data_IF_033306381196
#
_entry.id   IF_033306381196
#
_cell.length_a   1.000
_cell.length_b   1.000
_cell.length_c   1.000
_cell.angle_alpha   90.00
_cell.angle_beta   90.00
_cell.angle_gamma   90.00
#
_symmetry.space_group_name_H-M   'P 1'
#
loop_
_entity.id
_entity.type
_entity.pdbx_description
1 polymer ?
#
# COMPACT_ATOMS: atom_id res chain seq x y z
N UNK A 1 41.60 -39.51 3.84
CA UNK A 1 40.91 -40.07 2.77
C UNK A 1 40.45 -39.39 1.83
N UNK A 2 40.99 -39.26 0.44
CA UNK A 2 41.23 -40.64 -0.32
C UNK A 2 40.03 -40.85 -1.34
N UNK A 3 39.93 -40.14 -2.45
CA UNK A 3 39.17 -40.44 -3.71
C UNK A 3 40.14 -40.06 -4.95
N UNK A 4 40.25 -40.70 -5.84
CA UNK A 4 41.19 -40.64 -7.11
C UNK A 4 40.17 -41.28 -8.44
N UNK A 5 40.38 -40.33 -9.28
CA UNK A 5 40.28 -40.56 -10.54
C UNK A 5 40.48 -39.56 -11.08
N UNK A 6 41.92 -39.24 -12.11
CA UNK A 6 42.38 -39.73 -12.89
C UNK A 6 42.08 -39.26 -14.27
N UNK A 7 43.09 -38.25 -15.28
CA UNK A 7 43.60 -38.42 -16.59
C UNK A 7 42.68 -38.34 -17.54
N UNK A 8 42.69 -37.47 -18.72
CA UNK A 8 43.27 -37.04 -19.62
C UNK A 8 43.39 -35.94 -20.23
N UNK A 9 44.81 -35.41 -20.14
CA UNK A 9 44.79 -33.87 -21.06
C UNK A 9 46.18 -33.87 -21.82
N UNK A 10 45.96 -35.03 -22.90
CA UNK A 10 47.41 -34.69 -23.93
C UNK A 10 47.32 -33.46 -24.27
N UNK A 11 48.45 -32.76 -24.14
CA UNK A 11 49.43 -32.01 -25.01
C UNK A 11 49.07 -30.93 -26.45
N UNK A 12 49.50 -29.83 -25.85
CA UNK A 12 49.86 -28.62 -26.62
C UNK A 12 48.82 -27.52 -27.33
N UNK A 13 48.94 -26.50 -26.85
CA UNK A 13 48.19 -25.56 -27.36
C UNK A 13 47.01 -24.70 -26.84
N UNK A 14 46.65 -24.21 -25.61
CA UNK A 14 45.78 -23.07 -25.98
C UNK A 14 46.63 -22.12 -25.42
N UNK A 15 46.79 -21.23 -26.75
CA UNK A 15 47.10 -19.77 -26.84
C UNK A 15 45.92 -18.96 -25.78
N UNK A 16 46.20 -17.85 -24.81
CA UNK A 16 45.84 -17.02 -23.92
C UNK A 16 45.36 -16.34 -24.97
N UNK A 17 44.14 -16.32 -25.27
CA UNK A 17 43.39 -14.82 -25.83
C UNK A 17 42.43 -14.80 -24.91
N UNK A 18 43.16 -12.89 -24.30
CA UNK A 18 42.38 -12.56 -23.25
C UNK A 18 40.99 -11.60 -24.41
N UNK A 19 39.74 -12.65 -24.07
CA UNK A 19 38.43 -11.52 -24.30
C UNK A 19 38.70 -10.40 -23.34
N UNK A 20 38.75 -9.47 -23.95
CA UNK A 20 37.86 -8.17 -23.63
C UNK A 20 36.92 -8.32 -23.11
N UNK A 21 36.36 -8.24 -22.04
CA UNK A 21 35.07 -8.44 -21.55
C UNK A 21 34.71 -6.99 -21.34
N UNK A 22 34.03 -6.75 -22.19
CA UNK A 22 33.69 -5.06 -21.96
C UNK A 22 32.33 -5.04 -21.41
N UNK A 23 32.69 -4.84 -20.17
CA UNK A 23 31.51 -4.67 -18.69
C UNK A 23 30.52 -3.93 -19.66
N UNK A 24 29.07 -4.00 -19.89
CA UNK A 24 28.31 -3.20 -20.62
C UNK A 24 28.10 -1.57 -19.33
N UNK A 25 28.12 -0.50 -20.02
CA UNK A 25 28.32 0.65 -19.67
C UNK A 25 27.60 0.66 -18.26
N UNK A 26 27.62 0.62 -17.15
CA UNK A 26 27.18 1.02 -15.46
C UNK A 26 25.85 1.77 -16.30
N UNK A 27 24.70 1.85 -16.72
CA UNK A 27 23.96 3.15 -16.38
C UNK A 27 23.63 3.04 -15.60
N UNK A 28 23.71 4.67 -14.80
CA UNK A 28 23.38 5.11 -13.26
C UNK A 28 22.03 4.97 -13.48
N UNK A 29 21.78 4.13 -12.83
CA UNK A 29 20.67 4.18 -12.30
C UNK A 29 20.43 4.98 -11.06
N UNK A 30 20.02 6.33 -11.53
CA UNK A 30 19.98 6.87 -10.09
C UNK A 30 18.37 6.58 -9.69
N UNK A 31 19.07 5.50 -8.66
CA UNK A 31 18.20 5.43 -7.60
C UNK A 31 17.23 6.30 -6.87
N UNK A 32 16.43 6.90 -7.78
CA UNK A 32 15.63 8.03 -6.88
C UNK A 32 15.30 7.59 -5.52
N UNK A 33 15.86 7.50 -4.60
CA UNK A 33 16.22 7.30 -3.37
C UNK A 33 14.30 7.91 -2.66
N UNK A 34 13.61 7.04 -2.74
CA UNK A 34 12.16 8.06 -2.48
C UNK A 34 12.17 7.35 -0.97
N UNK A 35 11.68 8.34 0.01
CA UNK A 35 12.40 8.11 1.48
C UNK A 35 10.73 7.55 2.19
N UNK A 36 11.59 6.56 2.96
CA UNK A 36 11.02 5.68 3.38
C UNK A 36 9.51 6.34 4.24
N UNK A 37 8.23 6.14 4.23
CA UNK A 37 7.85 6.86 4.92
C UNK A 37 7.64 5.90 6.62
N UNK A 38 7.90 7.00 7.71
CA UNK A 38 7.71 6.92 8.80
C UNK A 38 6.42 7.32 9.09
N UNK A 39 5.37 6.53 9.57
CA UNK A 39 4.03 6.21 9.98
C UNK A 39 3.75 5.42 10.92
N UNK A 40 2.56 6.45 11.98
CA UNK A 40 1.95 5.30 12.98
C UNK A 40 0.63 5.68 12.75
N UNK A 41 -0.41 4.66 12.49
CA UNK A 41 -1.83 3.90 12.79
C UNK A 41 -2.61 4.22 14.10
N UNK A 42 -3.48 4.51 13.98
CA UNK A 42 -4.78 4.77 15.25
C UNK A 42 -6.41 4.65 15.00
N UNK A 43 -6.87 4.36 15.79
CA UNK A 43 -8.02 4.32 16.03
C UNK A 43 -8.75 5.26 16.46
N UNK A 44 -9.59 5.95 15.96
CA UNK A 44 -10.51 7.04 16.67
C UNK A 44 -12.18 6.59 16.96
N UNK A 45 -12.77 6.82 17.84
CA UNK A 45 -14.30 7.16 18.50
C UNK A 45 -14.67 8.24 17.21
N UNK A 46 -15.61 7.94 16.53
CA UNK A 46 -16.31 8.82 15.08
C UNK A 46 -15.39 9.31 14.20
N UNK A 47 -14.71 10.20 14.46
CA UNK A 47 -13.83 11.08 13.42
C UNK A 47 -12.47 11.44 13.79
N UNK A 48 -12.06 12.27 13.15
CA UNK A 48 -10.33 12.70 13.58
C UNK A 48 -10.64 13.20 14.50
N UNK A 49 -10.98 13.85 14.82
CA UNK A 49 -10.51 14.86 16.17
C UNK A 49 -11.31 13.62 17.76
N UNK A 50 -11.61 12.54 17.03
CA UNK A 50 -11.88 11.27 18.05
C UNK A 50 -11.16 11.21 19.16
N UNK A 51 -11.50 10.67 20.38
CA UNK A 51 -10.62 9.78 20.92
C UNK A 51 -10.10 8.99 20.65
N UNK A 52 -8.82 8.33 20.69
CA UNK A 52 -8.14 6.96 20.56
C UNK A 52 -8.69 5.82 21.28
N UNK A 53 -9.04 4.86 20.24
CA UNK A 53 -9.34 3.53 20.88
C UNK A 53 -9.02 2.10 20.75
N UNK A 54 -8.87 1.22 21.90
CA UNK A 54 -8.46 -0.08 21.45
C UNK A 54 -9.36 -1.05 21.33
N UNK A 55 -10.47 -0.71 21.18
CA UNK A 55 -11.83 -1.95 20.87
C UNK A 55 -12.81 -1.19 20.74
N UNK A 56 -13.79 -1.54 20.02
CA UNK A 56 -14.99 -0.84 19.31
C UNK A 56 -15.93 -2.19 19.73
N UNK A 57 -17.97 -1.55 19.28
CA UNK A 57 -18.56 -2.42 19.56
C UNK A 57 -19.62 -2.00 17.85
N UNK A 58 -20.27 -2.99 18.13
CA UNK A 58 -21.24 -3.12 16.56
C UNK A 58 -21.85 -1.98 16.11
N UNK A 59 -21.85 -1.06 16.65
CA UNK A 59 -22.65 0.08 16.33
C UNK A 59 -21.80 1.38 16.54
N UNK A 60 -20.71 1.37 17.00
CA UNK A 60 -19.73 2.49 16.79
C UNK A 60 -18.74 2.69 15.55
N UNK A 61 -19.16 3.87 15.18
CA UNK A 61 -18.70 4.71 14.19
C UNK A 61 -17.17 4.70 14.20
N UNK A 62 -16.07 4.38 13.33
CA UNK A 62 -14.63 4.74 13.88
C UNK A 62 -13.98 5.23 12.40
N UNK A 63 -12.76 5.86 13.31
CA UNK A 63 -11.69 6.64 12.28
C UNK A 63 -10.62 6.25 12.29
N UNK A 64 -10.06 5.34 11.43
CA UNK A 64 -8.79 4.96 11.11
C UNK A 64 -7.88 6.30 10.38
N UNK A 65 -6.87 6.38 11.66
CA UNK A 65 -6.00 7.62 10.99
C UNK A 65 -4.14 6.78 10.72
N UNK A 66 -3.86 7.61 9.71
CA UNK A 66 -2.78 7.20 9.38
C UNK A 66 -1.84 8.43 9.05
N UNK A 67 -0.81 8.69 10.28
CA UNK A 67 -0.34 9.61 10.04
C UNK A 67 1.58 9.71 10.15
N UNK A 68 2.14 10.16 9.26
CA UNK A 68 3.31 9.92 8.93
C UNK A 68 4.49 11.46 8.88
N UNK A 69 5.63 11.38 9.14
CA UNK A 69 6.34 12.32 9.23
C UNK A 69 6.34 13.32 8.44
N UNK A 70 6.80 14.83 8.45
CA UNK A 70 6.26 15.13 7.17
C UNK A 70 8.19 15.35 6.62
N UNK A 71 7.97 14.95 5.31
CA UNK A 71 9.16 15.50 3.88
C UNK A 71 9.08 16.29 3.46
N UNK A 72 10.00 16.83 3.38
CA UNK A 72 10.11 18.23 2.69
C UNK A 72 9.72 17.83 1.15
N UNK A 73 8.90 18.59 0.21
CA UNK A 73 8.89 18.21 -1.51
C UNK A 73 7.94 17.00 -1.63
N UNK A 74 7.22 16.11 -0.42
CA UNK A 74 6.87 14.62 -0.68
C UNK A 74 5.62 14.94 0.27
N UNK A 75 4.19 13.94 -0.17
CA UNK A 75 2.89 13.81 -0.41
C UNK A 75 2.49 12.44 0.78
N UNK A 76 2.06 12.02 1.77
CA UNK A 76 1.71 10.79 2.20
C UNK A 76 0.43 10.29 0.94
N UNK A 77 0.48 9.25 0.56
CA UNK A 77 -0.30 8.78 -0.57
C UNK A 77 -0.57 7.18 -0.16
N UNK A 78 -1.55 7.06 0.29
CA UNK A 78 -2.35 5.41 0.46
C UNK A 78 -2.43 4.55 -0.73
N UNK A 79 -2.12 3.67 -0.89
CA UNK A 79 -1.97 3.20 -2.03
C UNK A 79 -2.33 1.58 -1.88
N UNK A 80 -3.06 0.52 -0.84
CA UNK A 80 -4.07 -0.27 -0.95
C UNK A 80 -4.49 -0.63 0.84
N UNK A 81 -5.54 -1.03 1.28
CA UNK A 81 -5.82 -0.97 2.45
C UNK A 81 -6.22 -2.45 2.37
N UNK A 82 -6.14 -3.41 3.46
CA UNK A 82 -6.53 -4.64 3.44
C UNK A 82 -7.41 -4.24 4.89
N UNK A 83 -8.41 -5.91 4.76
CA UNK A 83 -8.80 -6.46 6.05
C UNK A 83 -9.26 -8.02 6.20
N UNK A 84 -8.35 -8.27 7.12
CA UNK A 84 -7.99 -9.92 7.44
C UNK A 84 -8.13 -10.14 9.09
N UNK A 85 -8.87 -11.52 9.08
CA UNK A 85 -8.86 -11.94 10.54
C UNK A 85 -8.26 -12.37 11.04
N UNK A 86 -7.26 -12.04 12.23
CA UNK A 86 -6.56 -12.38 12.86
C UNK A 86 -6.24 -13.86 12.85
N UNK A 87 -5.71 -14.48 11.77
CA UNK A 87 -5.58 -16.04 11.31
C UNK A 87 -4.16 -16.11 10.65
N UNK A 88 -3.33 -16.43 10.82
CA UNK A 88 -2.08 -16.53 9.31
C UNK A 88 -3.02 -17.00 7.94
N UNK A 89 -3.63 -18.53 8.03
CA UNK A 89 -4.18 -18.78 6.67
C UNK A 89 -4.98 -17.84 6.00
N UNK A 90 -5.34 -17.43 6.48
CA UNK A 90 -6.54 -16.23 5.77
C UNK A 90 -6.05 -15.13 4.94
N UNK A 91 -6.43 -14.99 3.75
CA UNK A 91 -6.27 -14.24 2.52
C UNK A 91 -6.67 -12.52 2.82
N UNK A 92 -5.83 -11.63 2.80
CA UNK A 92 -6.43 -10.50 3.21
C UNK A 92 -7.34 -9.73 2.11
N UNK A 93 -8.99 -9.36 2.28
CA UNK A 93 -9.64 -8.65 1.85
C UNK A 93 -9.18 -7.34 1.19
N UNK A 94 -9.55 -6.58 0.46
CA UNK A 94 -8.98 -5.21 -0.53
C UNK A 94 -9.48 -4.35 -0.42
N UNK A 95 -10.17 -3.74 0.63
CA UNK A 95 -11.23 -2.79 0.83
C UNK A 95 -10.67 -1.15 0.24
N UNK A 96 -9.82 -0.81 0.21
CA UNK A 96 -9.15 0.05 -0.24
C UNK A 96 -8.30 0.40 -2.05
N UNK A 97 -8.66 0.90 -2.98
CA UNK A 97 -7.40 0.46 -3.89
C UNK A 97 -6.35 1.45 -4.39
N UNK A 98 -5.95 1.33 -5.32
CA UNK A 98 -3.90 1.90 -5.81
C UNK A 98 -4.22 3.38 -5.45
N UNK A 99 -5.65 3.95 -6.01
CA UNK A 99 -5.87 5.01 -5.89
C UNK A 99 -6.55 6.19 -4.63
N UNK A 100 -6.42 4.80 -3.64
CA UNK A 100 -7.41 5.56 -2.40
C UNK A 100 -8.91 5.45 -2.43
N UNK A 101 -9.54 5.18 -3.30
CA UNK A 101 -10.55 4.66 -3.37
C UNK A 101 -11.23 3.49 -2.84
N UNK A 102 -12.24 3.63 -2.10
CA UNK A 102 -12.70 2.25 -1.65
C UNK A 102 -13.45 1.89 -2.43
N UNK A 103 -13.51 0.25 -2.25
CA UNK A 103 -14.36 -1.01 -2.76
C UNK A 103 -15.12 -1.24 -2.24
N UNK A 104 -15.34 -0.72 -0.92
CA UNK A 104 -16.47 -1.22 -0.64
C UNK A 104 -16.81 -0.04 0.14
N UNK A 105 -18.11 0.63 -0.46
CA UNK A 105 -18.34 1.89 -0.29
C UNK A 105 -19.67 1.86 0.74
N UNK A 106 -20.16 1.07 0.87
CA UNK A 106 -21.06 0.52 2.48
C UNK A 106 -20.53 0.40 3.55
N UNK A 107 -19.34 0.05 3.62
CA UNK A 107 -18.77 -0.44 5.30
C UNK A 107 -17.24 0.75 5.16
N UNK A 108 -16.59 1.55 4.13
CA UNK A 108 -15.48 2.40 4.20
C UNK A 108 -16.05 3.37 3.33
N UNK A 109 -15.56 4.78 3.42
CA UNK A 109 -15.16 5.53 2.64
C UNK A 109 -14.18 5.39 2.07
N UNK A 110 -13.73 6.68 1.38
CA UNK A 110 -12.86 6.93 0.13
C UNK A 110 -11.52 7.66 1.40
N UNK A 111 -10.35 7.27 1.05
CA UNK A 111 -9.23 7.73 1.91
C UNK A 111 -9.74 9.71 1.68
N UNK A 112 -9.82 10.15 3.13
CA UNK A 112 -9.32 11.50 2.94
C UNK A 112 -8.43 12.04 3.92
N UNK A 113 -7.91 12.94 2.94
CA UNK A 113 -6.51 13.94 4.01
C UNK A 113 -6.79 14.74 4.86
N UNK A 114 -6.64 14.80 5.95
CA UNK A 114 -6.42 16.09 6.63
C UNK A 114 -5.64 16.72 6.53
N UNK A 115 -4.19 16.51 6.09
CA UNK A 115 -3.22 17.63 5.62
C UNK A 115 -2.15 16.71 4.86
N UNK A 116 -1.16 16.99 4.49
CA UNK A 116 0.20 16.15 3.31
C UNK A 116 0.77 14.81 4.06
N UNK A 117 0.40 15.32 5.69
CA UNK A 117 1.25 13.67 5.96
C UNK A 117 -0.06 13.13 7.15
N UNK A 118 -1.32 13.23 6.86
CA UNK A 118 -2.25 12.92 7.88
C UNK A 118 -3.57 12.88 7.09
N UNK A 119 -3.97 10.93 6.64
CA UNK A 119 -4.80 10.22 6.02
C UNK A 119 -5.64 9.95 7.00
N UNK A 120 -7.05 9.62 6.70
CA UNK A 120 -7.93 8.69 7.06
C UNK A 120 -9.14 8.12 6.91
N UNK A 121 -9.70 7.02 7.27
CA UNK A 121 -10.74 6.47 6.28
C UNK A 121 -11.88 5.93 7.17
N UNK A 122 -13.03 6.65 7.10
CA UNK A 122 -14.24 6.30 8.12
C UNK A 122 -15.07 5.04 7.61
N UNK A 123 -15.58 4.87 8.75
CA UNK A 123 -16.17 3.55 9.03
C UNK A 123 -17.28 3.54 9.64
N UNK A 124 -18.54 3.84 9.20
CA UNK A 124 -19.52 3.85 9.98
C UNK A 124 -19.67 2.50 11.05
N UNK A 125 -19.61 1.54 10.24
CA UNK A 125 -19.72 0.24 10.60
C UNK A 125 -19.04 -0.70 11.00
N UNK A 126 -18.21 -1.21 12.49
CA UNK A 126 -17.58 -2.25 12.41
C UNK A 126 -17.32 -3.45 11.69
N UNK A 127 -16.56 -4.22 11.30
CA UNK A 127 -16.95 -4.90 10.29
C UNK A 127 -16.40 -6.38 11.37
N UNK A 128 -16.95 -7.71 11.11
CA UNK A 128 -16.35 -8.91 12.00
C UNK A 128 -16.55 -10.08 10.46
N UNK A 129 -15.29 -10.83 10.78
CA UNK A 129 -15.59 -11.64 10.22
C UNK A 129 -16.41 -13.63 10.49
N UNK A 130 -17.55 -13.66 9.62
CA UNK A 130 -18.17 -14.01 9.87
C UNK A 130 -17.61 -16.03 10.67
N UNK A 131 -18.48 -16.46 11.94
CA UNK A 131 -17.88 -17.48 12.37
C UNK A 131 -16.42 -17.15 12.82
N UNK A 132 -16.03 -15.97 13.47
CA UNK A 132 -15.26 -15.52 14.12
C UNK A 132 -15.09 -14.46 15.00
N UNK A 133 -14.43 -14.83 16.44
CA UNK A 133 -14.50 -14.23 17.58
C UNK A 133 -13.42 -13.60 17.44
N UNK A 134 -12.46 -13.31 16.53
CA UNK A 134 -11.31 -12.41 17.30
C UNK A 134 -10.95 -11.20 15.85
N UNK A 135 -10.44 -9.93 16.96
CA UNK A 135 -10.09 -8.80 16.26
C UNK A 135 -9.87 -9.37 14.73
N UNK A 136 -10.12 -7.98 14.05
CA UNK A 136 -9.77 -7.71 12.19
C UNK A 136 -8.72 -7.21 12.06
N UNK A 137 -7.80 -7.54 11.54
CA UNK A 137 -6.23 -6.53 11.34
C UNK A 137 -6.87 -5.89 10.02
N UNK A 138 -6.47 -4.37 10.37
CA UNK A 138 -6.28 -3.67 9.38
C UNK A 138 -4.95 -2.94 9.18
N UNK A 139 -4.90 -3.42 7.78
CA UNK A 139 -3.45 -3.33 7.45
C UNK A 139 -3.65 -2.12 5.97
N UNK A 140 -2.66 -0.75 6.28
CA UNK A 140 -2.68 -0.30 4.83
C UNK A 140 -0.83 -0.04 4.40
N UNK A 141 -0.50 -0.19 2.95
CA UNK A 141 0.53 0.11 2.52
C UNK A 141 0.53 1.75 2.15
N UNK A 142 1.25 2.36 2.71
CA UNK A 142 1.75 3.75 2.30
C UNK A 142 3.33 4.51 1.52
N UNK A 143 3.20 5.42 0.99
CA UNK A 143 4.26 5.59 -0.24
C UNK A 143 4.31 7.67 -0.18
N UNK A 144 5.99 7.67 0.02
CA UNK A 144 5.95 9.63 -0.23
C UNK A 144 5.38 9.67 -1.49
N UNK A 145 4.80 10.32 -1.96
CA UNK A 145 4.90 10.93 -3.69
C UNK A 145 4.98 12.45 -3.51
N UNK A 146 5.91 12.43 -4.59
CA UNK A 146 6.43 14.13 -4.35
C UNK A 146 5.31 15.19 -4.70
N UNK A 147 5.29 16.30 -4.38
CA UNK A 147 4.46 17.25 -4.15
C UNK A 147 4.88 17.92 -5.69
N UNK A 148 3.14 18.56 -6.03
CA UNK A 148 3.53 19.57 -7.41
C UNK A 148 4.69 20.69 -6.76
N UNK A 149 4.71 21.52 -8.73
CA UNK A 149 5.54 22.46 -8.36
C UNK A 149 5.18 23.70 -7.14
N UNK A 150 3.56 24.11 -7.12
CA UNK A 150 3.72 24.55 -6.43
C UNK A 150 3.11 24.38 -4.89
N UNK A 151 4.11 23.29 -4.42
CA UNK A 151 4.02 22.64 -3.28
C UNK A 151 2.23 21.67 -3.07
N UNK A 152 1.70 21.55 -3.94
CA UNK A 152 0.74 21.10 -3.51
C UNK A 152 0.39 19.79 -3.82
N UNK A 153 -0.18 18.54 -2.84
CA UNK A 153 -0.45 17.47 -2.78
C UNK A 153 -1.52 17.02 -4.21
N UNK A 154 -1.24 16.36 -4.89
CA UNK A 154 -2.34 16.25 -6.31
C UNK A 154 -3.12 14.70 -5.87
N UNK A 155 -4.29 14.38 -5.86
CA UNK A 155 -4.94 13.63 -5.19
C UNK A 155 -5.74 12.99 -6.38
N UNK A 156 -5.73 11.65 -6.21
CA UNK A 156 -6.99 11.48 -6.85
C UNK A 156 -8.44 11.37 -6.68
N UNK A 157 -9.29 12.08 -7.40
CA UNK A 157 -10.95 12.44 -6.87
C UNK A 157 -11.27 11.15 -7.11
N UNK A 158 -11.56 9.94 -5.81
CA UNK A 158 -12.25 9.13 -6.41
C UNK A 158 -14.07 9.32 -6.38
N UNK A 159 -14.81 8.54 -7.53
CA UNK A 159 -15.97 8.61 -7.67
C UNK A 159 -17.06 8.09 -6.52
N UNK A 160 -18.04 9.37 -6.58
CA UNK A 160 -18.71 9.30 -4.96
C UNK A 160 -19.95 8.35 -5.55
N UNK A 161 -20.54 7.75 -4.31
CA UNK A 161 -21.96 7.08 -4.52
C UNK A 161 -23.17 7.56 -5.30
N UNK A 162 -23.48 8.26 -5.40
CA UNK A 162 -24.24 8.98 -6.14
C UNK A 162 -23.85 9.16 -7.44
N UNK A 163 -22.65 9.06 -8.40
CA UNK A 163 -22.05 8.77 -9.38
C UNK A 163 -22.35 7.38 -9.72
N UNK A 164 -21.66 6.54 -9.04
CA UNK A 164 -21.77 5.30 -9.18
C UNK A 164 -23.02 4.72 -9.26
N UNK A 165 -23.75 4.86 -8.57
CA UNK A 165 -25.45 4.72 -9.31
C UNK A 165 -25.85 5.34 -10.63
N UNK A 166 -25.42 6.45 -10.89
CA UNK A 166 -25.98 7.14 -12.33
C UNK A 166 -25.16 6.26 -13.36
N UNK A 167 -23.48 5.46 -13.20
CA UNK A 167 -23.41 4.76 -14.05
C UNK A 167 -23.50 3.32 -14.35
N UNK A 168 -24.15 2.53 -13.19
CA UNK A 168 -24.81 1.72 -13.27
C UNK A 168 -26.17 1.80 -13.74
N UNK A 169 -26.78 2.60 -13.86
CA UNK A 169 -28.28 2.51 -14.27
C UNK A 169 -28.08 3.15 -15.53
N UNK A 170 -26.99 3.63 -16.20
CA UNK A 170 -26.59 3.69 -17.78
C UNK A 170 -27.01 2.71 -18.62
N UNK A 171 -28.22 2.48 -19.74
CA UNK A 171 -28.24 1.49 -20.40
C UNK A 171 -26.62 1.34 -21.31
N UNK A 172 -26.64 0.20 -21.16
CA UNK A 172 -25.48 -0.57 -22.15
C UNK A 172 -25.70 -0.47 -23.70
N UNK A 173 -25.24 0.48 -24.38
CA UNK A 173 -25.64 0.72 -25.53
C UNK A 173 -24.93 -0.19 -26.57
N UNK A 174 -26.63 -1.05 -27.19
CA UNK A 174 -26.62 -1.74 -27.82
C UNK A 174 -26.56 -1.78 -29.34
#
# INVERSE_FOLDING_TARGET
MGIILSLWCVSLWCTSVYGAQSNPPESSINRLHEPEADCSFSVHDKGPEGAEIEGTSLNQELYYKIKCKPENGYCLRVSNCTVSPDSPDQKPYSIIDELGCTKEPSLFEHVQYEDDFTAGIYNPYPIRFRGQKSAVKFQCSTTLSPSGPDGVCERHRCITWSEYTKDANKPSAA
#
